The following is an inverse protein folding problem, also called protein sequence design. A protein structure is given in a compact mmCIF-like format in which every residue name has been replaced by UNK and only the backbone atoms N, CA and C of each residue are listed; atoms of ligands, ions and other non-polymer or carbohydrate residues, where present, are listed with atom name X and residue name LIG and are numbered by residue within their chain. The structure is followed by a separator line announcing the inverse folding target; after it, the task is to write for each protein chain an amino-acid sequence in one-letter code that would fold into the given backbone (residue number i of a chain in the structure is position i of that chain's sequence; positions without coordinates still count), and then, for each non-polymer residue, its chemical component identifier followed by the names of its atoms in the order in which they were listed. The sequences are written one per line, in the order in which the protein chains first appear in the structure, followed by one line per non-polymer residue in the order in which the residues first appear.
data_IF_877488212129
#
_entry.id   IF_877488212129
#
_cell.length_a   1.000
_cell.length_b   1.000
_cell.length_c   1.000
_cell.angle_alpha   90.00
_cell.angle_beta   90.00
_cell.angle_gamma   90.00
#
_symmetry.space_group_name_H-M   'P 1'
#
loop_
_entity.id
_entity.type
_entity.pdbx_description
1 polymer ?
#
# COMPACT_ATOMS: atom_id res chain seq x y z
N UNK A 1 36.03 -11.32 10.00
CA UNK A 1 36.55 -10.79 11.03
C UNK A 1 34.99 -9.65 11.18
N UNK A 2 34.60 -9.53 12.97
CA UNK A 2 33.49 -8.71 13.42
C UNK A 2 33.46 -7.54 13.40
N UNK A 3 33.27 -7.10 13.02
CA UNK A 3 32.81 -5.53 13.13
C UNK A 3 32.76 -4.94 14.26
N UNK A 4 32.83 -4.35 15.08
CA UNK A 4 32.41 -3.54 16.29
C UNK A 4 32.10 -1.93 16.41
N UNK A 5 31.21 -1.73 16.80
CA UNK A 5 31.07 -0.20 17.00
C UNK A 5 31.77 0.38 18.12
N UNK A 6 32.41 1.60 18.05
CA UNK A 6 33.61 1.87 18.90
C UNK A 6 32.46 2.67 19.93
N UNK A 7 31.70 3.27 19.90
CA UNK A 7 30.63 3.77 20.99
C UNK A 7 29.45 2.85 21.38
N UNK A 8 29.13 3.17 22.56
CA UNK A 8 27.67 2.40 23.03
C UNK A 8 26.28 2.91 22.53
N UNK A 9 25.67 1.89 22.24
CA UNK A 9 24.16 2.52 21.56
C UNK A 9 23.10 2.92 22.63
N UNK A 10 22.54 3.84 22.37
CA UNK A 10 21.96 4.53 23.66
C UNK A 10 20.75 3.63 23.85
N UNK A 11 20.35 2.26 23.17
CA UNK A 11 18.79 1.84 23.33
C UNK A 11 18.92 0.36 25.01
N UNK A 12 18.67 1.07 25.73
CA UNK A 12 18.81 0.21 27.04
C UNK A 12 17.36 -0.56 26.96
N UNK A 13 17.93 -1.10 27.89
CA UNK A 13 16.79 -2.46 28.70
C UNK A 13 16.15 -3.76 27.87
N UNK A 14 16.22 -3.22 26.22
CA UNK A 14 15.17 -4.23 25.22
C UNK A 14 16.51 -5.26 25.04
N UNK A 15 17.23 -4.62 24.81
CA UNK A 15 18.69 -5.01 23.88
C UNK A 15 19.54 -6.22 24.04
N UNK A 16 19.10 -6.85 25.53
CA UNK A 16 19.72 -7.91 26.09
C UNK A 16 20.88 -7.37 26.88
N UNK A 17 21.85 -8.22 27.29
CA UNK A 17 22.87 -8.15 28.28
C UNK A 17 24.45 -7.54 27.47
N UNK A 18 24.37 -7.90 25.92
CA UNK A 18 25.69 -7.04 25.35
C UNK A 18 25.46 -6.10 24.86
N UNK A 19 25.39 -4.85 25.09
CA UNK A 19 25.12 -3.83 24.85
C UNK A 19 26.44 -3.10 23.59
N UNK A 20 27.19 -4.07 23.15
CA UNK A 20 28.01 -4.08 21.71
C UNK A 20 27.40 -5.08 20.66
N UNK A 21 26.17 -6.05 20.95
CA UNK A 21 26.22 -6.61 20.06
C UNK A 21 25.30 -6.26 19.04
N UNK A 22 25.72 -6.46 17.61
CA UNK A 22 24.70 -6.46 16.26
C UNK A 22 23.06 -6.96 16.59
N UNK A 23 22.08 -5.93 16.48
CA UNK A 23 21.26 -6.37 16.64
C UNK A 23 20.98 -7.40 14.85
N UNK A 24 20.16 -7.94 14.62
CA UNK A 24 19.79 -9.37 13.65
C UNK A 24 20.14 -8.93 12.61
N UNK A 25 21.20 -9.18 11.11
CA UNK A 25 21.46 -8.36 10.10
C UNK A 25 20.25 -7.74 9.34
N UNK A 26 19.90 -6.37 9.38
CA UNK A 26 19.08 -5.61 9.06
C UNK A 26 18.59 -6.09 7.28
N UNK A 27 20.04 -6.46 6.67
CA UNK A 27 19.94 -6.39 5.49
C UNK A 27 18.94 -8.08 5.31
N UNK A 28 18.42 -8.75 5.94
CA UNK A 28 17.82 -9.72 5.99
C UNK A 28 16.35 -9.46 6.05
N UNK A 29 15.54 -8.15 6.10
CA UNK A 29 14.37 -7.44 6.27
C UNK A 29 14.38 -6.21 5.81
N UNK A 30 15.09 -5.93 4.21
CA UNK A 30 15.03 -5.00 3.52
C UNK A 30 14.77 -6.35 2.46
N UNK A 31 13.43 -6.12 1.97
CA UNK A 31 13.27 -7.16 0.41
C UNK A 31 13.74 -6.41 -0.81
N UNK A 32 15.21 -7.06 -1.24
CA UNK A 32 15.84 -6.23 -1.76
C UNK A 32 15.29 -6.45 -3.51
N UNK A 33 14.03 -7.83 -3.72
CA UNK A 33 13.77 -7.28 -5.00
C UNK A 33 12.41 -6.89 -5.44
N UNK A 34 11.59 -6.52 -3.97
CA UNK A 34 10.36 -5.88 -3.59
C UNK A 34 9.08 -7.01 -4.35
N UNK A 35 9.87 -8.39 -3.97
CA UNK A 35 8.55 -10.06 -4.14
C UNK A 35 7.85 -9.88 -3.42
N UNK A 36 8.32 -9.44 -1.92
CA UNK A 36 6.85 -9.58 -0.84
C UNK A 36 5.12 -9.29 -1.85
N UNK A 37 4.62 -9.93 -2.06
CA UNK A 37 3.17 -10.18 -2.35
C UNK A 37 2.16 -9.74 -1.06
N UNK A 38 2.42 -8.22 -1.21
CA UNK A 38 1.65 -7.54 -0.30
C UNK A 38 0.13 -8.09 -0.47
N UNK A 39 -0.16 -8.12 -0.95
CA UNK A 39 -1.62 -8.99 -1.98
C UNK A 39 -2.16 -10.31 -1.00
N UNK A 40 -3.05 -10.56 -0.64
CA UNK A 40 -3.74 -11.48 0.13
C UNK A 40 -5.02 -11.31 0.19
N UNK A 41 -5.94 -11.81 0.77
CA UNK A 41 -7.16 -12.57 0.47
C UNK A 41 -8.18 -12.37 2.47
N UNK A 42 -8.60 -11.83 2.71
CA UNK A 42 -9.62 -11.36 4.15
C UNK A 42 -10.67 -12.78 4.04
N UNK A 43 -10.85 -13.33 4.88
CA UNK A 43 -12.17 -13.93 4.67
C UNK A 43 -12.99 -13.54 6.32
N UNK A 44 -14.17 -12.94 5.76
CA UNK A 44 -14.71 -12.24 7.20
C UNK A 44 -15.93 -12.74 7.80
N UNK A 45 -16.18 -14.09 8.48
CA UNK A 45 -17.29 -14.63 8.72
C UNK A 45 -18.20 -13.98 10.10
N UNK A 46 -19.31 -14.22 10.03
CA UNK A 46 -20.48 -13.50 10.24
C UNK A 46 -20.99 -15.03 10.85
N UNK A 47 -20.84 -15.48 12.31
CA UNK A 47 -21.00 -16.41 13.36
C UNK A 47 -22.78 -16.27 13.78
N UNK A 48 -23.37 -16.74 13.99
CA UNK A 48 -24.90 -16.93 14.46
C UNK A 48 -25.90 -15.62 13.80
N UNK A 49 -26.88 -15.02 14.29
CA UNK A 49 -28.19 -14.35 14.18
C UNK A 49 -28.75 -13.39 15.17
N UNK A 50 -29.12 -12.40 14.55
CA UNK A 50 -29.87 -11.45 15.75
C UNK A 50 -29.08 -11.08 16.77
N UNK A 51 -29.63 -11.10 18.25
CA UNK A 51 -28.19 -10.24 19.01
C UNK A 51 -27.16 -11.20 19.19
N UNK A 52 -27.46 -12.27 18.59
CA UNK A 52 -26.06 -13.55 19.11
C UNK A 52 -24.99 -13.02 17.70
N UNK A 53 -25.57 -12.36 17.06
CA UNK A 53 -24.47 -11.90 15.88
C UNK A 53 -23.38 -11.77 16.48
N UNK A 54 -22.02 -12.32 15.62
CA UNK A 54 -20.66 -12.66 16.01
C UNK A 54 -19.89 -12.25 14.49
N UNK A 55 -18.71 -11.34 14.53
CA UNK A 55 -18.06 -10.87 13.57
C UNK A 55 -16.48 -12.03 13.96
N UNK A 56 -16.06 -12.40 12.81
CA UNK A 56 -14.28 -12.45 12.57
C UNK A 56 -13.83 -12.27 11.67
N UNK A 57 -12.90 -12.51 11.61
CA UNK A 57 -11.58 -12.21 10.11
C UNK A 57 -10.69 -12.82 9.94
N UNK A 58 -10.22 -13.49 8.93
CA UNK A 58 -9.24 -14.13 8.43
C UNK A 58 -8.09 -13.61 7.58
N UNK A 59 -6.67 -13.15 7.72
CA UNK A 59 -6.42 -12.75 6.60
C UNK A 59 -5.47 -13.71 6.21
N UNK A 60 -5.05 -14.32 4.45
CA UNK A 60 -4.22 -15.29 4.33
C UNK A 60 -3.88 -14.56 3.12
N UNK A 61 -2.50 -14.67 3.42
CA UNK A 61 -1.27 -14.44 2.01
C UNK A 61 -0.81 -15.81 1.82
N UNK A 62 0.47 -15.83 1.00
CA UNK A 62 1.17 -16.67 0.46
C UNK A 62 1.92 -17.76 1.67
N UNK A 63 2.30 -17.00 2.62
CA UNK A 63 2.95 -17.30 3.69
C UNK A 63 2.31 -17.67 4.57
N UNK A 64 1.54 -17.02 4.97
CA UNK A 64 0.70 -17.24 6.45
C UNK A 64 -0.69 -16.97 6.63
N UNK A 65 -1.26 -17.28 7.71
CA UNK A 65 -2.90 -17.37 7.61
C UNK A 65 -2.84 -16.42 9.57
N UNK A 66 -3.44 -15.48 9.16
CA UNK A 66 -3.70 -15.14 10.87
C UNK A 66 -5.31 -14.87 10.90
N UNK A 67 -5.54 -15.70 12.51
CA UNK A 67 -7.32 -15.36 12.52
C UNK A 67 -7.70 -14.41 13.36
N UNK A 68 -8.14 -13.31 13.54
CA UNK A 68 -8.66 -12.90 15.15
C UNK A 68 -9.99 -12.46 14.86
N UNK A 69 -10.70 -12.35 16.50
CA UNK A 69 -11.87 -11.38 16.70
C UNK A 69 -11.31 -10.82 17.93
N UNK A 70 -12.99 -10.19 18.11
CA UNK A 70 -12.59 -9.31 19.63
C UNK A 70 -13.53 -10.17 20.49
N UNK A 71 -13.11 -10.08 21.19
CA UNK A 71 -13.71 -10.66 22.89
C UNK A 71 -14.57 -9.46 23.73
N UNK A 72 -15.60 -9.80 24.10
CA UNK A 72 -16.49 -9.00 25.37
C UNK A 72 -17.21 -8.50 24.09
N UNK A 73 -18.29 -7.50 25.41
CA UNK A 73 -19.87 -7.65 25.06
C UNK A 73 -20.99 -6.89 26.14
N UNK A 74 -21.94 -6.60 26.03
CA UNK A 74 -22.90 -6.17 26.73
C UNK A 74 -23.86 -7.34 27.86
N UNK A 75 -23.80 -7.51 28.93
CA UNK A 75 -24.45 -8.50 29.25
C UNK A 75 -25.94 -7.84 29.39
N UNK A 76 -27.12 -9.00 30.23
CA UNK A 76 -28.46 -8.28 29.77
C UNK A 76 -28.79 -6.96 30.44
N UNK A 77 -28.27 -6.87 31.63
CA UNK A 77 -28.05 -5.68 32.73
C UNK A 77 -27.77 -4.31 32.12
N UNK A 78 -26.82 -4.12 30.90
CA UNK A 78 -26.01 -3.14 29.86
C UNK A 78 -24.97 -2.89 30.55
N UNK A 79 -24.11 -3.74 30.98
CA UNK A 79 -23.32 -3.53 31.41
C UNK A 79 -21.95 -4.28 30.48
N UNK A 80 -21.21 -3.64 30.56
CA UNK A 80 -20.55 -3.52 29.24
C UNK A 80 -18.85 -4.24 29.41
N UNK A 81 -18.56 -5.15 28.95
CA UNK A 81 -17.05 -6.12 29.73
C UNK A 81 -15.98 -5.59 28.70
N UNK A 82 -14.95 -5.24 29.68
CA UNK A 82 -13.57 -5.12 28.46
C UNK A 82 -13.50 -6.35 27.49
N UNK A 83 -12.51 -5.24 26.81
CA UNK A 83 -12.59 -5.86 25.07
C UNK A 83 -11.14 -6.39 25.10
N UNK A 84 -10.96 -7.70 24.13
CA UNK A 84 -9.60 -7.95 24.25
C UNK A 84 -9.54 -8.44 22.67
N UNK A 85 -8.62 -8.80 21.20
CA UNK A 85 -8.37 -9.32 20.51
C UNK A 85 -7.32 -10.61 20.82
N UNK A 86 -8.14 -11.90 20.37
CA UNK A 86 -7.58 -13.12 20.22
C UNK A 86 -7.67 -13.71 18.73
N UNK A 87 -7.23 -14.74 19.07
CA UNK A 87 -7.02 -15.48 17.87
C UNK A 87 -8.33 -16.33 18.18
N UNK A 88 -8.79 -16.91 16.95
CA UNK A 88 -9.61 -18.00 16.84
C UNK A 88 -9.48 -19.62 16.15
N UNK A 89 -10.34 -20.38 16.79
CA UNK A 89 -10.50 -21.84 16.15
C UNK A 89 -11.81 -21.76 15.64
N UNK A 90 -12.15 -21.81 14.43
CA UNK A 90 -13.65 -22.23 13.91
C UNK A 90 -13.83 -23.67 14.68
N UNK A 91 -13.37 -25.05 15.03
CA UNK A 91 -14.23 -25.92 15.49
C UNK A 91 -14.27 -25.98 16.56
N UNK A 92 -13.64 -25.13 17.35
CA UNK A 92 -13.58 -24.87 18.83
C UNK A 92 -14.42 -23.89 19.01
N UNK A 93 -14.52 -22.55 18.46
CA UNK A 93 -14.62 -20.90 19.22
C UNK A 93 -16.01 -21.32 18.78
N UNK A 94 -16.45 -21.73 17.99
CA UNK A 94 -17.80 -21.39 17.01
C UNK A 94 -18.65 -22.80 16.51
N UNK A 95 -18.08 -23.54 17.32
CA UNK A 95 -19.08 -24.98 17.01
C UNK A 95 -20.17 -24.99 17.17
N UNK A 96 -20.65 -25.70 16.45
CA UNK A 96 -22.43 -25.57 16.36
C UNK A 96 -23.02 -24.18 15.90
N UNK A 97 -22.56 -23.23 15.40
CA UNK A 97 -23.02 -21.99 15.41
C UNK A 97 -23.06 -21.83 13.18
N UNK A 98 -24.44 -21.48 13.35
CA UNK A 98 -24.21 -20.68 11.57
C UNK A 98 -23.42 -19.87 11.29
N UNK A 99 -22.27 -20.33 10.17
CA UNK A 99 -21.22 -19.38 9.83
C UNK A 99 -21.64 -18.96 8.17
N UNK A 100 -21.52 -17.62 8.06
CA UNK A 100 -21.49 -16.98 7.06
C UNK A 100 -20.23 -16.43 6.52
N UNK A 101 -19.64 -17.03 5.34
CA UNK A 101 -18.62 -16.10 4.65
C UNK A 101 -18.72 -15.47 3.67
N UNK A 102 -17.47 -14.36 3.72
CA UNK A 102 -17.05 -14.02 2.45
C UNK A 102 -15.81 -13.86 2.26
N UNK A 103 -15.43 -13.73 0.92
CA UNK A 103 -13.59 -13.29 0.48
C UNK A 103 -13.79 -12.39 -0.39
N UNK A 104 -12.86 -11.11 0.10
CA UNK A 104 -12.37 -9.92 -0.12
C UNK A 104 -11.02 -10.01 -0.32
N UNK A 105 -10.67 -9.22 -2.13
CA UNK A 105 -8.93 -9.28 -2.03
C UNK A 105 -8.27 -8.34 -1.29
N UNK A 106 -7.66 -8.31 -1.05
CA UNK A 106 -6.87 -7.86 0.17
C UNK A 106 -5.53 -6.61 -0.64
N UNK A 107 -5.26 -5.14 -0.78
CA UNK A 107 -4.43 -5.18 -1.46
C UNK A 107 -2.78 -4.84 -0.58
N UNK A 108 -3.16 -5.14 0.74
CA UNK A 108 -2.26 -4.68 1.56
C UNK A 108 -2.35 -5.91 2.68
N UNK A 109 -2.59 -6.81 2.46
CA UNK A 109 -2.35 -8.19 3.28
C UNK A 109 -1.43 -8.46 4.72
N UNK A 110 -0.21 -8.39 4.39
CA UNK A 110 0.41 -7.95 5.32
C UNK A 110 0.29 -6.52 6.38
N UNK A 111 -0.27 -5.42 6.15
CA UNK A 111 -0.34 -4.37 6.67
C UNK A 111 -1.72 -4.99 7.91
N UNK A 112 -2.47 -5.63 7.36
CA UNK A 112 -3.98 -6.29 8.10
C UNK A 112 -3.22 -6.98 9.24
N UNK A 113 -2.52 -8.09 8.91
CA UNK A 113 -1.64 -9.07 9.51
C UNK A 113 -1.10 -8.36 10.79
N UNK A 114 -0.10 -7.57 10.56
CA UNK A 114 0.55 -6.74 11.19
C UNK A 114 -0.12 -5.70 12.14
N UNK A 115 -0.91 -5.33 11.87
CA UNK A 115 -2.58 -5.23 13.00
C UNK A 115 -3.52 -5.76 13.70
N UNK A 116 -2.95 -7.13 13.44
CA UNK A 116 -3.91 -8.49 13.96
C UNK A 116 -3.14 -8.60 15.50
N UNK A 117 -1.39 -8.42 14.48
CA UNK A 117 -0.54 -9.12 15.70
C UNK A 117 -0.50 -8.34 16.33
N UNK A 118 0.02 -6.71 16.44
CA UNK A 118 -0.39 -5.91 17.15
C UNK A 118 -0.89 -6.14 18.22
N UNK A 119 -2.35 -6.13 17.82
CA UNK A 119 -3.80 -6.26 18.75
C UNK A 119 -3.52 -7.20 19.59
N UNK A 120 -3.57 -8.18 19.41
CA UNK A 120 -3.34 -9.64 20.01
C UNK A 120 -2.27 -9.67 20.92
N UNK A 121 -0.96 -8.62 20.95
CA UNK A 121 -0.05 -8.68 21.30
C UNK A 121 -0.39 -7.53 22.77
N UNK A 122 -1.00 -6.58 22.41
CA UNK A 122 -1.50 -5.43 23.57
C UNK A 122 -2.33 -6.32 24.09
N UNK A 123 -3.46 -7.39 24.23
CA UNK A 123 -4.21 -8.16 24.89
C UNK A 123 -3.36 -9.04 25.58
N UNK A 124 -2.48 -9.97 24.99
CA UNK A 124 -1.75 -10.47 25.88
C UNK A 124 -0.78 -9.47 27.01
N UNK A 125 -0.33 -8.17 26.55
CA UNK A 125 0.23 -7.58 27.63
C UNK A 125 -0.92 -7.18 28.59
N UNK A 126 -2.12 -6.83 28.25
CA UNK A 126 -3.30 -6.06 29.37
C UNK A 126 -3.30 -7.81 30.29
N UNK A 127 -3.67 -8.92 29.63
CA UNK A 127 -3.61 -9.70 30.45
C UNK A 127 -2.96 -10.29 31.61
N UNK A 128 -1.48 -10.08 31.36
CA UNK A 128 -0.17 -10.51 32.02
C UNK A 128 -0.70 -9.34 33.22
N UNK A 129 -0.49 -8.25 32.81
CA UNK A 129 -0.82 -7.07 33.88
C UNK A 129 -1.76 -6.66 34.90
N UNK A 130 -3.01 -7.86 34.30
CA UNK A 130 -3.94 -7.83 35.17
C UNK A 130 -3.69 -9.35 36.35
N UNK A 131 -2.70 -9.60 36.08
CA UNK A 131 -2.12 -11.38 36.95
C UNK A 131 -3.79 -12.06 36.40
N UNK A 132 -4.40 -12.46 35.75
CA UNK A 132 -5.03 -13.64 35.37
C UNK A 132 -6.94 -12.74 36.11
N UNK A 133 -7.01 -11.41 36.35
CA UNK A 133 -8.11 -11.11 37.02
C UNK A 133 -8.92 -10.21 36.73
N UNK A 134 -9.99 -10.72 35.58
CA UNK A 134 -10.60 -9.86 34.68
C UNK A 134 -10.68 -8.28 35.48
N UNK A 135 -11.04 -8.11 36.42
CA UNK A 135 -11.58 -7.02 37.27
C UNK A 135 -10.33 -5.81 36.64
N UNK A 136 -8.94 -6.22 37.19
CA UNK A 136 -7.70 -5.60 36.94
C UNK A 136 -7.74 -4.91 35.61
N UNK A 137 -8.59 -6.17 34.61
CA UNK A 137 -8.37 -5.75 32.57
C UNK A 137 -8.18 -4.29 32.73
N UNK A 138 -7.37 -3.67 31.91
CA UNK A 138 -7.31 -2.54 31.96
C UNK A 138 -7.39 -1.86 30.31
N UNK A 139 -8.46 -2.51 29.20
CA UNK A 139 -8.68 -2.49 28.26
C UNK A 139 -9.92 -1.63 27.77
N UNK A 140 -10.20 -1.15 26.62
CA UNK A 140 -11.58 -0.21 26.42
C UNK A 140 -12.50 -1.09 26.90
N UNK A 141 -13.30 -0.49 27.32
CA UNK A 141 -14.51 -1.06 27.75
C UNK A 141 -15.25 -1.21 25.84
N UNK A 142 -16.19 -2.36 26.18
CA UNK A 142 -17.11 -3.23 25.24
C UNK A 142 -18.19 -1.78 24.55
N UNK A 143 -18.13 -1.07 23.07
CA UNK A 143 -18.99 -0.11 22.77
C UNK A 143 -19.57 -0.61 21.33
N UNK A 144 -20.99 -0.89 20.83
CA UNK A 144 -21.49 -1.01 19.75
C UNK A 144 -20.98 -0.76 18.60
N UNK A 145 -20.87 0.67 18.31
CA UNK A 145 -20.20 1.19 17.50
C UNK A 145 -19.01 1.76 17.03
N UNK A 146 -18.59 1.83 18.16
CA UNK A 146 -16.59 2.10 18.04
C UNK A 146 -15.63 0.71 18.86
N UNK A 147 -16.08 -0.17 19.11
CA UNK A 147 -15.46 -1.14 20.00
C UNK A 147 -16.51 -2.67 19.90
N UNK A 148 -15.97 -3.21 18.97
CA UNK A 148 -17.29 -4.08 18.67
C UNK A 148 -16.28 -5.10 17.85
N UNK A 149 -17.00 -6.40 17.78
CA UNK A 149 -16.40 -7.41 16.73
C UNK A 149 -17.01 -7.06 15.16
N UNK A 150 -17.24 -6.33 15.27
CA UNK A 150 -17.64 -5.73 13.34
C UNK A 150 -16.77 -4.14 13.38
N UNK A 151 -16.57 -3.83 14.37
CA UNK A 151 -15.60 -2.40 14.20
C UNK A 151 -14.34 -2.99 14.34
N UNK A 152 -13.47 -4.03 14.90
CA UNK A 152 -12.97 -4.70 14.33
C UNK A 152 -12.32 -5.19 12.86
N UNK A 153 -13.50 -6.15 12.55
CA UNK A 153 -13.50 -6.25 10.89
C UNK A 153 -13.06 -5.18 10.02
N UNK A 154 -13.56 -3.80 10.42
CA UNK A 154 -13.43 -2.85 9.42
C UNK A 154 -12.04 -2.10 9.34
N UNK A 155 -11.34 -2.39 10.95
CA UNK A 155 -10.15 -1.62 11.39
C UNK A 155 -9.17 -2.93 10.28
N UNK A 156 -9.46 -3.31 10.40
CA UNK A 156 -8.39 -5.03 9.93
C UNK A 156 -8.51 -4.75 8.09
N UNK A 157 -9.81 -4.54 7.88
CA UNK A 157 -10.13 -4.49 5.80
C UNK A 157 -9.58 -2.91 5.62
N UNK A 158 -9.29 -1.85 6.78
CA UNK A 158 -8.88 -0.61 6.71
C UNK A 158 -7.06 -0.59 6.43
N UNK A 159 -6.32 -1.41 7.51
CA UNK A 159 -5.36 -1.91 7.38
C UNK A 159 -4.71 -2.74 6.16
N UNK A 160 -5.87 -3.59 5.68
CA UNK A 160 -5.53 -4.41 4.62
C UNK A 160 -5.63 -3.19 3.12
N UNK A 161 -5.85 -1.83 3.21
CA UNK A 161 -6.32 -1.29 2.15
C UNK A 161 -7.54 -1.16 1.72
N UNK A 162 -8.38 -1.42 2.04
CA UNK A 162 -10.01 -1.47 1.68
C UNK A 162 -10.43 -0.40 2.11
N UNK A 163 -11.05 0.76 1.33
CA UNK A 163 -10.70 2.47 1.44
C UNK A 163 -12.40 2.82 1.38
N UNK A 164 -13.29 3.38 2.51
CA UNK A 164 -14.66 3.22 2.52
C UNK A 164 -14.89 2.21 3.75
N UNK A 165 -14.22 1.84 4.40
CA UNK A 165 -14.30 1.20 5.84
C UNK A 165 -15.44 2.17 6.50
N UNK A 166 -16.39 1.90 7.27
CA UNK A 166 -16.80 3.29 8.37
C UNK A 166 -15.94 2.96 9.61
N UNK A 167 -15.54 4.15 10.02
CA UNK A 167 -15.01 4.37 11.30
C UNK A 167 -16.23 4.03 12.61
N UNK A 168 -17.36 3.80 12.22
CA UNK A 168 -18.42 2.71 13.53
C UNK A 168 -18.81 1.94 13.11
N UNK A 169 -19.50 0.89 13.82
CA UNK A 169 -20.27 -0.29 13.44
C UNK A 169 -21.36 -0.19 14.08
N UNK A 170 -21.58 0.70 13.95
CA UNK A 170 -23.22 1.27 14.58
C UNK A 170 -24.68 1.03 12.79
N UNK A 171 -24.92 0.06 13.50
CA UNK A 171 -26.19 -0.29 12.60
C UNK A 171 -27.59 0.59 12.40
N UNK A 172 -27.69 1.54 13.26
CA UNK A 172 -28.59 2.75 12.71
C UNK A 172 -28.05 3.44 11.85
N UNK A 173 -26.72 3.58 11.19
CA UNK A 173 -26.39 4.38 9.71
C UNK A 173 -26.41 3.27 8.45
N UNK A 174 -26.98 4.26 7.97
CA UNK A 174 -27.37 3.23 6.67
C UNK A 174 -25.72 3.56 5.81
N UNK A 175 -24.74 3.91 6.19
CA UNK A 175 -23.81 3.41 4.86
C UNK A 175 -22.83 2.28 5.56
N UNK A 176 -22.95 2.26 6.90
CA UNK A 176 -22.85 1.12 7.74
C UNK A 176 -23.11 -0.01 7.24
N UNK A 177 -24.56 -0.05 7.22
CA UNK A 177 -25.33 -1.41 7.13
C UNK A 177 -25.47 -1.80 5.46
N UNK A 178 -24.96 -0.67 4.44
CA UNK A 178 -24.64 -0.42 2.67
C UNK A 178 -23.30 -1.66 3.06
N UNK A 179 -22.51 -0.91 3.55
CA UNK A 179 -21.35 -1.53 3.42
C UNK A 179 -20.66 -3.01 4.34
N UNK A 180 -21.38 -2.87 5.40
CA UNK A 180 -21.58 -4.55 5.76
C UNK A 180 -22.22 -5.77 5.11
N UNK A 181 -23.64 -5.21 4.25
CA UNK A 181 -23.78 -6.09 2.96
C UNK A 181 -22.95 -5.97 1.75
N UNK A 182 -22.22 -5.51 1.66
CA UNK A 182 -21.30 -5.36 -0.05
C UNK A 182 -20.15 -6.04 0.81
N UNK A 183 -19.40 -5.92 1.92
CA UNK A 183 -18.95 -6.70 2.09
C UNK A 183 -19.29 -8.26 2.18
N UNK A 184 -20.33 -8.44 3.11
CA UNK A 184 -20.47 -9.93 3.04
C UNK A 184 -20.98 -10.56 1.70
N UNK A 185 -21.32 -9.56 1.05
CA UNK A 185 -21.65 -10.12 -0.51
C UNK A 185 -20.49 -10.25 -1.64
N UNK A 186 -19.52 -10.14 -1.05
CA UNK A 186 -18.13 -10.03 -2.35
C UNK A 186 -18.08 -8.66 -3.21
N UNK A 187 -18.59 -7.78 -2.26
CA UNK A 187 -18.96 -6.78 -3.06
C UNK A 187 -17.67 -5.51 -3.25
N UNK A 188 -16.79 -5.88 -2.45
CA UNK A 188 -15.92 -4.84 -1.75
C UNK A 188 -14.47 -5.66 -2.17
N UNK A 189 -13.70 -4.72 -2.31
CA UNK A 189 -11.82 -5.22 -2.77
C UNK A 189 -12.27 -5.95 -4.64
N UNK A 190 -12.78 -5.79 -5.32
CA UNK A 190 -12.66 -5.77 -6.59
C UNK A 190 -12.75 -3.89 -6.94
N UNK A 191 -11.22 -4.06 -7.44
CA UNK A 191 -10.91 -2.67 -8.57
C UNK A 191 -11.42 -2.61 -9.91
N UNK A 192 -12.34 -1.94 -9.79
CA UNK A 192 -12.92 -1.88 -11.59
C UNK A 192 -11.91 -0.63 -11.92
N UNK A 193 -10.87 -1.66 -13.05
CA UNK A 193 -9.77 -0.81 -13.68
C UNK A 193 -10.23 -0.15 -14.90
N UNK A 194 -10.26 0.84 -14.95
CA UNK A 194 -10.33 1.22 -16.54
C UNK A 194 -9.12 1.72 -16.92
N UNK A 195 -8.47 1.49 -18.69
CA UNK A 195 -8.07 1.70 -19.21
C UNK A 195 -7.89 2.97 -20.52
N UNK A 196 -7.15 4.17 -20.14
CA UNK A 196 -7.07 5.46 -20.69
C UNK A 196 -6.06 5.79 -21.61
N UNK A 197 -6.29 5.39 -23.28
CA UNK A 197 -4.97 6.09 -23.81
C UNK A 197 -4.96 7.55 -24.68
N UNK A 198 -3.61 8.16 -24.67
CA UNK A 198 -3.87 9.34 -25.13
C UNK A 198 -2.23 9.55 -25.78
N UNK A 199 -2.39 10.18 -26.73
CA UNK A 199 -1.11 10.95 -27.80
C UNK A 199 -0.95 11.94 -27.82
N UNK A 200 0.44 12.57 -27.70
CA UNK A 200 0.54 13.83 -27.46
C UNK A 200 1.73 14.00 -28.18
N UNK A 201 1.81 14.57 -29.22
CA UNK A 201 3.14 14.54 -30.85
C UNK A 201 2.95 13.37 -31.04
N UNK A 202 4.55 12.46 -31.24
CA UNK A 202 5.12 11.33 -31.35
C UNK A 202 4.84 10.48 -30.08
N UNK A 203 4.52 10.83 -28.94
CA UNK A 203 4.50 10.15 -27.89
C UNK A 203 2.94 9.47 -27.72
N UNK A 204 2.74 8.12 -27.40
CA UNK A 204 1.76 7.78 -26.73
C UNK A 204 2.05 7.19 -25.63
N UNK A 205 0.60 6.90 -24.54
CA UNK A 205 0.69 6.91 -22.92
C UNK A 205 -0.52 6.00 -23.02
N UNK A 206 -0.59 4.76 -22.05
CA UNK A 206 -2.43 4.06 -21.86
C UNK A 206 -1.85 4.12 -20.07
N UNK A 207 -2.98 4.15 -19.56
CA UNK A 207 -2.99 5.04 -18.08
C UNK A 207 -4.12 3.97 -17.52
N UNK A 208 -3.96 2.86 -16.58
CA UNK A 208 -5.09 2.23 -15.86
C UNK A 208 -4.92 3.19 -14.57
N UNK A 209 -6.14 3.62 -14.61
CA UNK A 209 -6.91 4.15 -13.00
C UNK A 209 -7.98 3.22 -12.93
N UNK A 210 -7.97 3.67 -11.29
CA UNK A 210 -9.06 2.71 -10.71
C UNK A 210 -10.58 3.68 -10.62
N UNK A 211 -11.39 2.90 -10.26
CA UNK A 211 -12.95 3.48 -10.51
C UNK A 211 -12.98 5.46 -9.73
N UNK A 212 -11.95 5.52 -8.92
CA UNK A 212 -11.85 6.97 -8.04
C UNK A 212 -11.08 8.02 -9.30
N UNK A 213 -9.94 7.22 -10.51
CA UNK A 213 -9.85 8.05 -11.19
C UNK A 213 -8.22 8.34 -11.25
N UNK A 214 -7.76 7.41 -9.44
CA UNK A 214 -6.44 7.37 -9.63
C UNK A 214 -5.45 6.42 -10.68
N UNK A 215 -4.24 6.91 -10.37
CA UNK A 215 -2.96 6.21 -11.27
C UNK A 215 -3.12 4.99 -10.61
N UNK A 216 -3.14 3.75 -11.48
CA UNK A 216 -2.80 2.54 -11.14
C UNK A 216 -1.46 2.36 -11.70
N UNK A 217 -1.11 2.30 -12.74
CA UNK A 217 0.10 2.52 -14.07
C UNK A 217 -0.07 2.90 -15.11
N UNK A 218 1.20 3.57 -15.82
CA UNK A 218 1.02 3.85 -17.04
C UNK A 218 2.11 3.26 -17.98
N UNK A 219 1.58 2.86 -19.26
CA UNK A 219 2.56 2.40 -20.73
C UNK A 219 2.55 3.26 -21.27
N UNK A 220 4.12 3.47 -22.09
CA UNK A 220 4.29 4.47 -22.60
C UNK A 220 5.15 4.52 -23.61
N UNK A 221 5.38 4.91 -25.02
CA UNK A 221 6.27 5.26 -25.72
C UNK A 221 6.35 6.12 -25.91
N UNK A 222 8.13 6.64 -25.94
CA UNK A 222 8.70 8.05 -26.10
C UNK A 222 9.63 7.80 -27.40
N UNK A 223 8.81 8.85 -27.64
CA UNK A 223 10.05 9.02 -29.28
C UNK A 223 10.83 10.65 -29.04
N UNK A 224 10.26 11.59 -28.42
CA UNK A 224 10.53 13.27 -27.89
C UNK A 224 10.29 13.98 -26.73
N UNK A 225 11.09 14.57 -26.50
CA UNK A 225 10.62 15.48 -25.91
C UNK A 225 10.14 16.78 -25.97
N UNK A 226 9.41 17.37 -25.33
CA UNK A 226 8.69 18.58 -25.50
C UNK A 226 8.93 19.72 -24.54
N UNK A 227 8.84 21.25 -24.69
CA UNK A 227 8.99 22.02 -23.62
C UNK A 227 7.86 23.27 -23.71
N UNK A 228 6.73 23.24 -22.76
CA UNK A 228 5.63 24.31 -22.84
C UNK A 228 5.62 24.39 -21.11
N UNK A 229 4.62 25.34 -20.79
CA UNK A 229 4.47 25.62 -19.73
C UNK A 229 2.75 25.03 -19.23
N UNK A 230 3.06 24.23 -18.55
CA UNK A 230 1.91 23.71 -17.53
C UNK A 230 0.37 24.48 -17.09
N UNK A 231 -0.83 24.44 -17.49
CA UNK A 231 -1.53 24.89 -17.17
C UNK A 231 -2.06 25.50 -15.90
N UNK A 232 -3.01 26.34 -15.70
CA UNK A 232 -3.16 26.49 -14.17
C UNK A 232 -4.01 24.76 -14.09
N UNK A 233 -4.75 24.53 -14.92
CA UNK A 233 -5.49 23.23 -14.08
C UNK A 233 -4.46 21.65 -14.01
N UNK A 234 -3.45 21.95 -14.63
CA UNK A 234 -2.20 21.00 -13.94
C UNK A 234 -1.74 21.25 -12.76
N UNK A 235 -1.50 22.54 -13.01
CA UNK A 235 -0.64 23.11 -11.72
C UNK A 235 -1.56 22.91 -10.32
N UNK A 236 -2.87 23.12 -10.34
CA UNK A 236 -3.86 22.73 -9.20
C UNK A 236 -4.21 21.46 -9.40
N UNK A 237 -3.97 20.42 -9.77
CA UNK A 237 -4.14 18.90 -10.01
C UNK A 237 -2.68 18.75 -9.19
N UNK A 238 -1.98 19.00 -9.32
CA UNK A 238 -0.54 18.43 -8.80
C UNK A 238 -0.34 19.23 -7.33
N UNK A 239 -1.66 20.35 -7.06
CA UNK A 239 -1.67 20.46 -5.67
C UNK A 239 -2.46 19.96 -4.73
N UNK A 240 -3.03 18.89 -5.64
CA UNK A 240 -4.53 18.36 -5.09
C UNK A 240 -4.36 16.86 -5.30
N UNK A 241 -3.01 16.60 -5.62
CA UNK A 241 -3.07 15.00 -6.05
C UNK A 241 -2.70 14.45 -4.56
N UNK A 242 -3.23 13.32 -4.35
CA UNK A 242 -2.83 12.50 -3.25
C UNK A 242 -4.28 13.14 -2.28
N UNK A 243 -5.17 14.02 -2.12
CA UNK A 243 -5.96 14.05 -1.29
C UNK A 243 -5.65 14.04 0.26
N UNK A 244 -6.28 13.36 1.39
CA UNK A 244 -5.86 13.66 2.84
C UNK A 244 -4.95 12.61 2.99
N UNK A 245 -4.61 11.70 1.71
CA UNK A 245 -3.36 10.71 2.31
C UNK A 245 -2.20 11.17 1.75
N UNK A 246 -2.20 12.77 1.35
CA UNK A 246 -1.05 13.42 0.95
C UNK A 246 0.07 13.75 1.85
N UNK A 247 1.29 13.11 2.16
CA UNK A 247 2.03 14.05 3.02
C UNK A 247 2.38 15.82 3.05
N UNK A 248 2.49 16.04 3.85
CA UNK A 248 3.33 17.81 4.05
C UNK A 248 4.83 17.77 2.84
N UNK A 249 5.23 16.59 3.03
CA UNK A 249 6.72 16.67 2.30
C UNK A 249 6.51 15.77 1.04
N UNK A 250 5.27 15.67 0.18
CA UNK A 250 4.82 15.34 -1.09
C UNK A 250 4.54 16.21 -1.98
N UNK A 251 4.87 16.03 -3.03
CA UNK A 251 4.52 16.28 -4.61
C UNK A 251 3.32 15.67 -5.27
N UNK A 252 2.93 16.67 -5.92
CA UNK A 252 1.98 15.82 -7.16
C UNK A 252 2.64 15.38 -8.40
N UNK A 253 3.48 14.12 -8.05
CA UNK A 253 4.21 13.35 -8.54
C UNK A 253 3.79 13.31 -10.06
N UNK A 254 4.54 13.21 -11.32
CA UNK A 254 3.77 12.85 -12.67
C UNK A 254 4.35 11.04 -12.96
N UNK A 255 3.74 10.15 -13.29
CA UNK A 255 3.97 8.81 -13.47
C UNK A 255 4.62 8.82 -15.18
N UNK A 256 4.89 9.92 -16.12
CA UNK A 256 5.36 10.14 -17.31
C UNK A 256 4.93 11.56 -17.27
N UNK A 257 5.96 12.40 -17.04
CA UNK A 257 6.81 13.70 -16.96
C UNK A 257 6.04 14.29 -18.31
N UNK A 258 5.71 15.57 -17.54
CA UNK A 258 4.86 16.65 -18.32
C UNK A 258 5.90 17.13 -19.77
N UNK A 259 6.92 16.80 -19.64
CA UNK A 259 7.83 16.88 -20.82
C UNK A 259 7.79 15.94 -21.84
N UNK A 260 7.18 14.84 -21.53
CA UNK A 260 6.63 14.05 -22.77
C UNK A 260 5.12 13.77 -22.98
N UNK A 261 4.04 13.74 -22.16
CA UNK A 261 2.71 13.70 -22.92
C UNK A 261 2.22 14.98 -22.17
N UNK A 262 2.59 16.32 -21.83
CA UNK A 262 2.26 17.64 -21.59
C UNK A 262 1.04 17.33 -20.48
N UNK A 263 0.03 18.21 -20.38
CA UNK A 263 -1.05 18.58 -19.08
C UNK A 263 -1.80 16.83 -19.25
N UNK A 264 -1.70 16.71 -18.37
CA UNK A 264 -2.32 15.13 -18.23
C UNK A 264 -3.43 14.83 -17.10
N UNK A 265 -3.46 15.39 -16.39
CA UNK A 265 -4.28 15.52 -14.98
C UNK A 265 -4.24 14.96 -13.92
N UNK A 266 -5.50 14.35 -13.03
CA UNK A 266 -5.24 13.32 -12.05
C UNK A 266 -4.70 11.90 -12.25
N UNK A 267 -5.34 11.45 -13.38
CA UNK A 267 -4.99 10.04 -14.01
C UNK A 267 -3.65 9.75 -14.26
N UNK A 268 -2.33 11.16 -14.41
CA UNK A 268 -1.25 10.70 -14.65
C UNK A 268 -0.30 11.21 -12.79
N UNK A 269 -0.81 11.49 -12.14
CA UNK A 269 -0.81 12.47 -10.66
C UNK A 269 -0.52 11.85 -9.48
N UNK A 270 -0.03 11.40 -8.55
CA UNK A 270 -0.09 10.68 -7.61
C UNK A 270 1.02 11.11 -6.70
N UNK A 271 0.64 11.55 -4.96
CA UNK A 271 1.56 11.88 -3.42
C UNK A 271 2.90 11.29 -4.03
N UNK A 272 4.15 12.37 -4.43
CA UNK A 272 5.07 11.80 -4.47
C UNK A 272 6.15 12.37 -3.84
N UNK A 273 6.97 11.61 -2.70
CA UNK A 273 7.52 12.20 -1.84
C UNK A 273 8.60 13.28 -2.85
N UNK A 274 8.89 14.61 -2.18
CA UNK A 274 9.28 15.71 -2.62
C UNK A 274 10.86 15.86 -3.44
N UNK A 275 11.66 14.95 -2.19
CA UNK A 275 13.36 14.64 -2.77
C UNK A 275 13.30 13.77 -3.63
N UNK A 276 12.94 12.78 -3.98
CA UNK A 276 12.36 11.74 -4.58
C UNK A 276 12.00 12.32 -5.86
N UNK A 277 11.06 12.66 -5.75
CA UNK A 277 10.19 13.55 -7.36
C UNK A 277 11.10 14.31 -7.64
N UNK A 278 11.99 15.32 -7.31
CA UNK A 278 12.61 16.33 -8.25
C UNK A 278 14.38 15.99 -8.01
N UNK A 279 14.21 14.73 -7.35
CA UNK A 279 15.46 14.11 -7.33
C UNK A 279 15.72 12.75 -8.33
N UNK A 280 15.74 11.64 -7.74
CA UNK A 280 16.28 10.25 -8.67
C UNK A 280 14.70 10.18 -9.47
N UNK A 281 13.88 10.37 -9.46
CA UNK A 281 12.47 10.47 -10.21
C UNK A 281 13.05 11.16 -11.59
N UNK A 282 13.43 12.65 -10.94
CA UNK A 282 13.96 13.48 -12.16
C UNK A 282 15.12 12.77 -12.94
N UNK A 283 16.01 11.86 -12.30
CA UNK A 283 17.10 11.54 -12.92
C UNK A 283 16.55 10.39 -13.88
N UNK A 284 15.84 9.85 -13.34
CA UNK A 284 15.54 8.64 -14.48
C UNK A 284 14.58 9.22 -15.70
N UNK A 285 13.99 10.25 -15.60
CA UNK A 285 13.35 11.23 -16.27
C UNK A 285 14.18 11.68 -17.71
N UNK A 286 15.04 12.14 -17.31
CA UNK A 286 16.24 12.62 -17.32
C UNK A 286 17.38 11.46 -18.63
N UNK A 287 17.11 10.87 -18.35
CA UNK A 287 17.81 9.71 -19.11
C UNK A 287 16.76 9.20 -20.31
N UNK A 288 15.62 8.76 -19.88
CA UNK A 288 14.64 8.94 -21.02
C UNK A 288 14.70 10.12 -22.20
N UNK A 289 14.84 10.89 -21.56
CA UNK A 289 14.88 12.33 -22.60
C UNK A 289 16.09 12.42 -22.83
N UNK A 290 17.22 12.27 -22.52
CA UNK A 290 18.84 11.46 -23.34
C UNK A 290 18.43 10.50 -24.30
N UNK A 291 17.98 9.49 -24.10
CA UNK A 291 17.59 8.26 -25.19
C UNK A 291 17.22 9.09 -26.42
N UNK A 292 15.81 9.44 -26.28
CA UNK A 292 14.86 10.04 -27.33
C UNK A 292 15.56 11.23 -27.76
N UNK A 293 16.52 12.37 -27.52
CA UNK A 293 17.31 13.24 -27.89
C UNK A 293 18.02 12.23 -29.06
N UNK A 294 18.72 11.11 -28.58
CA UNK A 294 20.09 10.70 -29.22
C UNK A 294 19.23 9.60 -30.36
N UNK A 295 18.02 9.83 -30.39
CA UNK A 295 16.90 9.37 -31.62
C UNK A 295 16.55 8.13 -31.39
N UNK A 296 16.45 7.55 -30.65
CA UNK A 296 16.31 5.94 -30.07
C UNK A 296 14.50 5.93 -29.09
N UNK A 297 13.68 4.86 -29.51
CA UNK A 297 12.73 5.20 -28.60
C UNK A 297 12.81 4.54 -27.27
N UNK A 298 11.86 5.00 -26.03
CA UNK A 298 11.91 4.30 -25.11
C UNK A 298 10.44 3.88 -24.66
N UNK A 299 10.50 2.43 -24.92
CA UNK A 299 8.89 1.73 -24.64
C UNK A 299 8.97 1.65 -22.52
N UNK A 300 8.28 2.40 -21.76
CA UNK A 300 8.27 2.30 -20.68
C UNK A 300 7.14 1.67 -19.40
N UNK A 301 7.09 1.39 -18.56
CA UNK A 301 6.08 0.90 -17.86
C UNK A 301 6.40 1.79 -16.48
N UNK A 302 5.17 2.42 -15.98
CA UNK A 302 5.70 2.79 -14.83
C UNK A 302 4.58 2.21 -13.69
N UNK A 303 4.65 1.50 -12.63
CA UNK A 303 3.43 0.92 -11.70
C UNK A 303 3.27 1.64 -10.37
N UNK A 304 2.20 2.03 -9.77
CA UNK A 304 2.15 1.86 -8.45
C UNK A 304 1.61 1.01 -7.37
N UNK A 305 2.41 1.25 -6.14
CA UNK A 305 2.04 -0.51 -5.38
C UNK A 305 1.87 0.50 -4.09
N UNK A 306 0.94 0.07 -3.43
CA UNK A 306 -0.29 -1.23 -3.74
C UNK A 306 -1.23 -0.45 -5.01
N UNK A 307 -1.57 -1.23 -5.89
CA UNK A 307 -2.60 -0.82 -7.12
C UNK A 307 -3.65 -0.13 -6.47
N UNK A 308 -4.41 1.12 -6.72
CA UNK A 308 -5.60 1.97 -6.19
C UNK A 308 -4.96 2.76 -5.01
N UNK A 309 -3.20 2.46 -4.21
CA UNK A 309 -3.87 3.32 -3.06
C UNK A 309 -3.89 5.08 -3.25
N UNK A 310 -4.35 5.40 -2.30
CA UNK A 310 -4.52 6.94 -1.85
C UNK A 310 -2.90 7.37 -2.48
N UNK A 311 -2.30 6.94 -1.49
CA UNK A 311 -0.63 7.53 -1.45
C UNK A 311 0.06 6.20 -1.85
N UNK A 312 0.95 5.77 -2.72
CA UNK A 312 1.25 4.46 -3.03
C UNK A 312 2.88 4.67 -2.43
N UNK A 313 3.06 3.23 -1.62
CA UNK A 313 4.48 3.11 -0.89
C UNK A 313 5.96 2.42 -1.91
N UNK A 314 5.56 2.33 -2.84
CA UNK A 314 6.51 2.11 -3.92
C UNK A 314 6.28 2.65 -5.44
N UNK A 315 7.16 2.86 -6.28
CA UNK A 315 7.09 3.32 -7.55
C UNK A 315 7.79 2.03 -8.58
N UNK A 316 7.23 1.57 -9.05
CA UNK A 316 8.27 0.47 -10.13
C UNK A 316 8.03 1.07 -11.52
N UNK A 317 9.59 0.86 -12.16
CA UNK A 317 9.45 1.29 -13.59
C UNK A 317 10.52 0.84 -13.97
N UNK A 318 9.96 0.50 -15.50
CA UNK A 318 10.87 -0.85 -16.19
C UNK A 318 10.22 0.06 -17.51
N UNK A 319 11.72 0.11 -18.47
CA UNK A 319 11.45 0.70 -19.94
C UNK A 319 12.73 -0.61 -20.76
N UNK A 320 12.36 -0.53 -22.08
CA UNK A 320 13.17 -1.20 -22.74
C UNK A 320 13.60 0.58 -24.07
N UNK A 321 14.77 0.35 -24.52
CA UNK A 321 15.00 1.12 -25.40
C UNK A 321 15.17 0.90 -26.89
N UNK A 322 14.34 1.37 -28.15
CA UNK A 322 14.95 0.40 -28.86
C UNK A 322 15.16 1.54 -30.26
N UNK A 323 16.54 0.61 -31.13
CA UNK A 323 16.59 1.43 -31.55
C UNK A 323 15.17 1.66 -33.20
N UNK A 324 15.00 2.78 -33.32
CA UNK A 324 13.36 2.72 -34.92
C UNK A 324 13.87 2.10 -35.78
N UNK A 325 15.20 2.04 -36.52
CA UNK A 325 15.35 1.37 -37.36
C UNK A 325 15.26 0.24 -37.73
N UNK A 326 16.12 -0.47 -36.66
CA UNK A 326 16.13 -1.90 -37.27
C UNK A 326 15.43 -2.97 -35.30
N UNK A 327 14.56 -1.82 -34.89
CA UNK A 327 13.53 -2.72 -33.64
C UNK A 327 14.34 -3.84 -32.46
N UNK A 328 15.84 -3.26 -32.58
CA UNK A 328 16.27 -3.69 -31.43
C UNK A 328 16.51 -2.68 -30.09
N UNK A 329 16.54 -3.69 -29.21
CA UNK A 329 16.41 -3.50 -27.91
C UNK A 329 17.85 -3.47 -27.78
N UNK A 330 18.96 -1.97 -27.40
CA UNK A 330 19.37 -1.90 -27.01
C UNK A 330 20.25 -1.34 -25.70
N UNK A 331 18.78 -1.05 -24.68
CA UNK A 331 18.99 -1.02 -23.11
C UNK A 331 17.98 -1.43 -22.67
N UNK A 332 17.82 -2.34 -21.61
CA UNK A 332 16.82 -2.11 -20.50
C UNK A 332 17.40 -1.88 -19.09
N UNK A 333 16.21 -1.98 -18.46
CA UNK A 333 15.95 -1.47 -17.06
C UNK A 333 15.04 -1.43 -16.25
N UNK A 334 14.83 -2.09 -15.01
CA UNK A 334 13.70 -2.46 -14.33
C UNK A 334 14.35 -1.29 -12.88
N UNK A 335 13.88 -0.84 -12.23
CA UNK A 335 14.11 0.14 -10.83
C UNK A 335 12.81 0.33 -10.03
N UNK A 336 13.13 0.25 -8.69
CA UNK A 336 11.73 0.03 -7.87
C UNK A 336 12.60 1.40 -6.81
N UNK A 337 11.48 2.47 -6.42
CA UNK A 337 11.65 3.53 -5.50
C UNK A 337 10.65 2.76 -4.87
N UNK A 338 10.73 3.58 -3.03
CA UNK A 338 10.04 3.55 -1.78
C UNK A 338 9.25 4.35 -1.60
N UNK A 339 8.85 5.59 -2.56
CA UNK A 339 8.30 6.87 -2.47
C UNK A 339 8.54 7.50 -1.03
N UNK A 340 9.97 7.71 -0.73
CA UNK A 340 10.91 8.42 0.38
C UNK A 340 11.82 9.18 0.18
N UNK A 341 12.79 9.75 1.04
CA UNK A 341 13.47 10.64 0.82
C UNK A 341 15.15 9.75 0.62
N UNK A 342 16.19 10.16 0.08
CA UNK A 342 16.92 9.89 -0.05
C UNK A 342 17.53 8.69 -1.21
N UNK A 343 16.46 8.46 -2.03
CA UNK A 343 16.45 7.37 -3.11
C UNK A 343 17.40 8.33 -4.30
N UNK A 344 18.12 7.03 -4.65
CA UNK A 344 19.13 7.07 -5.46
C UNK A 344 19.25 6.15 -7.27
N UNK A 345 19.20 7.07 -8.46
CA UNK A 345 19.07 6.19 -9.16
C UNK A 345 20.44 6.41 -10.29
N UNK A 346 21.15 5.43 -10.56
CA UNK A 346 22.59 5.65 -11.41
C UNK A 346 21.84 5.62 -13.09
N UNK A 347 22.45 6.63 -13.58
CA UNK A 347 22.15 6.97 -15.06
C UNK A 347 22.48 6.63 -15.94
N UNK A 348 22.44 6.21 -17.10
CA UNK A 348 23.55 6.31 -18.59
C UNK A 348 23.82 7.77 -18.82
N UNK A 349 25.11 7.72 -19.02
CA UNK A 349 25.38 9.37 -19.27
C UNK A 349 25.45 9.48 -20.72
N UNK A 350 24.92 10.99 -21.25
CA UNK A 350 24.88 10.90 -22.61
C UNK A 350 26.15 10.58 -23.35
N UNK A 351 27.07 10.81 -23.08
CA UNK A 351 28.73 10.30 -23.34
C UNK A 351 28.32 8.26 -23.75
N UNK A 352 27.88 7.72 -22.99
CA UNK A 352 27.75 6.60 -23.16
C UNK A 352 26.79 5.96 -24.39
N UNK A 353 25.55 6.94 -23.68
CA UNK A 353 24.71 6.71 -25.10
C UNK A 353 25.11 7.24 -26.47
N UNK A 354 26.26 7.71 -26.87
CA UNK A 354 26.06 8.63 -27.86
C UNK A 354 27.23 7.18 -28.43
N UNK A 355 28.28 6.90 -27.76
CA UNK A 355 28.87 5.42 -28.10
C UNK A 355 27.90 4.25 -28.75
N UNK A 356 27.08 4.03 -27.93
CA UNK A 356 26.08 3.11 -28.21
C UNK A 356 25.62 3.27 -29.83
N UNK A 357 25.12 4.69 -30.44
CA UNK A 357 24.77 5.14 -31.64
C UNK A 357 26.13 5.22 -32.58
N UNK A 358 27.51 5.27 -32.20
CA UNK A 358 28.25 5.00 -33.02
C UNK A 358 28.73 3.73 -33.40
N UNK A 359 28.25 2.85 -32.69
CA UNK A 359 28.66 1.55 -32.75
C UNK A 359 27.97 0.28 -33.88
N UNK A 360 26.53 1.42 -33.72
CA UNK A 360 26.10 0.37 -35.22
C UNK A 360 26.21 1.40 -36.56
#
# INVERSE_FOLDING_TARGET
KQQRFINQDPIGLVGGINHYQYAPNPVNWVDPFGLSCKEGVATVLRIGRGKDTHFAIQIKTKFEVTKTHQLGGTDDNGISSRTLIDSYDEEDDFAGKLIEKATIKLPNAIAAIDLQRQLMLNSEIALDAADGDPDNLQTPLYDAATQSCLAHVFDVLEAGGIEGTPKSSSIRDKSVRKFTRDMMNGKIGEEEISEVAEEFEDNKATWKIDSKGRPISVEATLKSTYHGKRSSKEKKAQSEAGGEARLTDDDGGHLVGHRFMSDQGEKNLFPQNSNFNRGSYKSMENEWADWTDAGYEVKLKVSLEPPGSARPTDVISEYEVCDPNTDDVVYEKRHKFNNQSGETFGRVTKKDIEKLKGLL
#
